data_IF_134927598892
#
_entry.id   IF_134927598892
#
_cell.length_a   1.000
_cell.length_b   1.000
_cell.length_c   1.000
_cell.angle_alpha   90.00
_cell.angle_beta   90.00
_cell.angle_gamma   90.00
#
_symmetry.space_group_name_H-M   'P 1'
#
loop_
_entity.id
_entity.type
_entity.pdbx_description
1 polymer ?
#
# COMPACT_ATOMS: atom_id res chain seq x y z
N UNK A 1 10.49 53.36 43.10
CA UNK A 1 9.40 54.36 43.35
C UNK A 1 8.61 53.85 42.05
N UNK A 2 7.60 54.22 41.68
CA UNK A 2 6.84 54.13 40.74
C UNK A 2 5.88 52.41 40.98
N UNK A 3 5.18 52.19 41.50
CA UNK A 3 3.96 51.09 41.01
C UNK A 3 3.69 51.69 40.22
N UNK A 4 2.60 50.43 39.38
CA UNK A 4 1.65 50.97 38.28
C UNK A 4 0.98 49.60 38.62
N UNK A 5 -0.22 49.78 39.48
CA UNK A 5 -1.65 48.96 39.56
C UNK A 5 -2.19 48.49 38.14
N UNK A 6 -2.10 47.43 37.56
CA UNK A 6 -3.37 46.74 36.71
C UNK A 6 -4.21 46.37 37.15
N UNK A 7 -5.46 46.60 36.55
CA UNK A 7 -6.62 46.41 37.37
C UNK A 7 -7.40 44.77 36.88
N UNK A 8 -7.30 43.68 37.59
CA UNK A 8 -7.83 42.64 37.42
C UNK A 8 -9.32 42.47 36.74
N UNK A 9 -10.03 43.45 35.74
CA UNK A 9 -11.04 43.07 34.90
C UNK A 9 -11.71 41.49 35.02
N UNK A 10 -12.09 41.08 35.70
CA UNK A 10 -12.87 39.71 36.14
C UNK A 10 -13.97 39.61 34.59
N UNK A 11 -13.89 39.59 33.50
CA UNK A 11 -14.81 39.36 32.25
C UNK A 11 -15.65 37.69 32.19
N UNK A 12 -17.00 38.09 32.67
CA UNK A 12 -17.88 37.01 32.84
C UNK A 12 -17.19 35.80 31.60
N UNK A 13 -17.07 34.64 32.45
CA UNK A 13 -17.19 33.57 31.50
C UNK A 13 -18.17 33.81 30.91
N UNK A 14 -18.21 33.56 29.26
CA UNK A 14 -19.69 33.46 29.01
C UNK A 14 -19.77 31.56 28.90
N UNK A 15 -20.66 31.00 28.99
CA UNK A 15 -21.11 29.74 29.11
C UNK A 15 -21.21 29.68 27.45
N UNK A 16 -19.51 28.71 27.20
CA UNK A 16 -19.42 28.28 25.71
C UNK A 16 -19.94 27.12 25.32
N UNK A 17 -21.32 27.54 25.07
CA UNK A 17 -22.22 26.35 24.22
C UNK A 17 -21.43 25.60 23.30
N UNK A 18 -20.87 24.39 23.94
CA UNK A 18 -20.70 23.82 22.95
C UNK A 18 -21.52 23.58 21.61
N UNK A 19 -21.05 24.18 20.42
CA UNK A 19 -22.19 23.42 19.12
C UNK A 19 -22.61 22.49 19.27
N UNK A 20 -23.86 22.70 19.77
CA UNK A 20 -24.66 21.34 19.07
C UNK A 20 -24.44 21.12 17.60
N UNK A 21 -23.39 19.60 17.97
CA UNK A 21 -22.97 18.78 16.45
C UNK A 21 -24.18 18.83 16.04
N UNK A 22 -24.65 19.41 14.58
CA UNK A 22 -25.48 19.04 13.84
C UNK A 22 -24.80 17.51 13.16
N UNK A 23 -26.39 17.49 13.63
CA UNK A 23 -26.75 15.99 12.70
C UNK A 23 -26.07 16.36 10.97
N UNK A 24 -24.90 16.98 10.72
CA UNK A 24 -24.35 16.89 9.48
C UNK A 24 -24.14 15.43 9.11
N UNK A 25 -25.46 15.26 7.95
CA UNK A 25 -25.14 13.89 7.21
C UNK A 25 -23.86 13.64 7.11
N UNK A 26 -22.24 12.53 7.56
CA UNK A 26 -21.67 12.54 7.09
C UNK A 26 -21.24 12.60 6.03
N UNK A 27 -20.30 12.84 5.43
CA UNK A 27 -20.18 12.38 3.89
C UNK A 27 -19.96 10.82 3.37
N UNK A 28 -20.43 10.81 2.43
CA UNK A 28 -21.08 9.26 1.84
C UNK A 28 -20.00 9.16 0.81
N UNK A 29 -19.06 8.37 0.63
CA UNK A 29 -17.90 8.04 0.15
C UNK A 29 -18.40 6.68 -0.42
N UNK A 30 -18.22 6.32 -2.51
CA UNK A 30 -18.48 5.42 -2.80
C UNK A 30 -17.13 4.16 -2.71
N UNK A 31 -17.75 3.07 -2.77
CA UNK A 31 -16.01 2.12 -3.07
C UNK A 31 -15.63 2.72 -4.34
N UNK A 32 -15.46 3.22 -5.34
CA UNK A 32 -15.28 3.80 -6.68
C UNK A 32 -14.10 5.24 -6.14
N UNK A 33 -14.92 5.85 -5.71
CA UNK A 33 -14.58 7.26 -5.18
C UNK A 33 -13.16 6.65 -3.97
N UNK A 34 -13.51 5.73 -2.93
CA UNK A 34 -12.47 5.17 -2.00
C UNK A 34 -11.15 4.74 -2.57
N UNK A 35 -11.43 3.76 -3.08
CA UNK A 35 -10.02 3.36 -4.18
C UNK A 35 -9.42 4.61 -5.05
N UNK A 36 -9.77 5.62 -5.62
CA UNK A 36 -9.23 6.35 -6.46
C UNK A 36 -8.71 7.56 -5.52
N UNK A 37 -9.20 7.96 -4.60
CA UNK A 37 -8.40 9.26 -3.52
C UNK A 37 -7.21 8.33 -2.77
N UNK A 38 -7.76 7.05 -2.19
CA UNK A 38 -7.07 6.46 -1.28
C UNK A 38 -5.79 6.02 -2.01
N UNK A 39 -5.70 5.48 -3.44
CA UNK A 39 -4.60 5.21 -3.96
C UNK A 39 -3.66 6.33 -4.40
N UNK A 40 -4.23 7.56 -4.40
CA UNK A 40 -3.33 8.89 -4.50
C UNK A 40 -2.49 9.33 -3.57
N UNK A 41 -3.04 8.71 -2.23
CA UNK A 41 -2.73 9.18 -0.87
C UNK A 41 -1.82 8.36 -0.03
N UNK A 42 -1.70 7.03 -0.81
CA UNK A 42 -1.13 5.77 -0.26
C UNK A 42 0.41 6.13 -0.64
N UNK A 43 1.04 5.94 0.60
CA UNK A 43 2.84 6.43 0.53
C UNK A 43 3.47 5.50 0.03
N UNK A 44 2.95 4.03 0.05
CA UNK A 44 3.65 3.24 -1.00
C UNK A 44 3.79 3.12 -2.12
N UNK A 45 2.24 3.86 -2.84
CA UNK A 45 2.02 3.72 -3.94
C UNK A 45 2.84 4.78 -4.93
N UNK A 46 2.76 6.41 -4.01
CA UNK A 46 3.15 7.13 -4.67
C UNK A 46 4.78 7.17 -4.54
N UNK A 47 5.27 6.63 -3.91
CA UNK A 47 7.15 5.70 -3.76
C UNK A 47 7.42 5.07 -4.94
N UNK A 48 6.26 4.06 -5.05
CA UNK A 48 6.22 3.16 -6.75
C UNK A 48 6.29 3.66 -7.84
N UNK A 49 5.20 4.57 -8.00
CA UNK A 49 5.42 5.61 -8.82
C UNK A 49 6.60 6.26 -9.20
N UNK A 50 7.08 7.15 -7.96
CA UNK A 50 8.31 7.46 -8.32
C UNK A 50 9.63 6.71 -8.83
N UNK A 51 9.69 5.26 -8.26
CA UNK A 51 11.02 4.40 -8.69
C UNK A 51 10.15 4.21 -10.10
N UNK A 52 9.22 3.90 -10.46
CA UNK A 52 9.61 3.81 -12.19
C UNK A 52 9.90 5.29 -12.65
N UNK A 53 9.65 6.21 -12.45
CA UNK A 53 10.15 7.32 -12.94
C UNK A 53 11.74 7.41 -13.00
N UNK A 54 12.19 7.25 -11.47
CA UNK A 54 13.54 7.02 -11.23
C UNK A 54 14.19 6.11 -12.14
N UNK A 55 13.70 4.68 -12.53
CA UNK A 55 13.99 3.69 -13.57
C UNK A 55 14.15 4.22 -15.01
N UNK A 56 12.96 5.09 -15.32
CA UNK A 56 12.81 5.26 -16.48
C UNK A 56 14.18 6.35 -17.24
N UNK A 57 14.48 7.22 -16.02
CA UNK A 57 15.35 7.89 -16.46
C UNK A 57 16.50 7.38 -16.14
N UNK A 58 16.91 6.42 -15.46
CA UNK A 58 18.52 5.50 -15.17
C UNK A 58 18.17 4.76 -16.95
N UNK A 59 17.40 4.22 -17.43
CA UNK A 59 17.05 3.54 -18.57
C UNK A 59 17.54 4.79 -19.59
N UNK A 60 17.17 6.08 -19.96
CA UNK A 60 17.52 7.23 -20.64
C UNK A 60 18.95 7.67 -20.20
N UNK A 61 19.23 7.64 -18.96
CA UNK A 61 20.45 8.16 -19.08
C UNK A 61 21.67 6.32 -19.68
N UNK A 62 21.67 5.29 -19.35
CA UNK A 62 22.16 4.38 -19.77
C UNK A 62 21.83 4.21 -21.26
N UNK A 63 20.76 4.70 -22.25
CA UNK A 63 20.85 4.88 -23.60
C UNK A 63 21.73 6.15 -24.03
N UNK A 64 21.81 7.45 -23.27
CA UNK A 64 22.25 8.10 -24.13
C UNK A 64 23.80 8.20 -24.15
N UNK A 65 24.40 7.56 -22.99
CA UNK A 65 25.57 7.18 -22.94
C UNK A 65 26.29 6.15 -24.43
N UNK A 66 25.52 6.29 -25.27
CA UNK A 66 25.89 5.62 -26.92
C UNK A 66 25.94 6.58 -27.35
N UNK A 67 25.14 8.12 -27.33
CA UNK A 67 24.78 8.93 -28.73
C UNK A 67 25.34 10.35 -28.62
N UNK A 68 25.44 10.63 -26.81
CA UNK A 68 26.12 11.85 -26.86
C UNK A 68 27.41 11.46 -25.40
N UNK A 69 28.51 12.34 -25.99
CA UNK A 69 29.42 12.59 -24.82
C UNK A 69 29.17 13.49 -24.06
N UNK A 70 29.95 12.94 -22.45
CA UNK A 70 29.56 13.48 -21.58
C UNK A 70 30.47 14.80 -21.37
N UNK A 71 29.57 15.85 -21.42
CA UNK A 71 30.39 17.43 -21.29
C UNK A 71 30.54 18.05 -20.20
N UNK A 72 31.65 18.66 -19.55
CA UNK A 72 31.70 19.35 -18.26
C UNK A 72 32.39 20.72 -18.79
N UNK A 73 32.13 22.36 -17.53
CA UNK A 73 33.02 22.83 -17.78
C UNK A 73 33.17 22.90 -16.50
N UNK A 74 34.38 23.37 -16.34
CA UNK A 74 35.45 23.77 -15.00
C UNK A 74 35.97 25.35 -14.71
N UNK A 75 36.21 25.84 -13.83
CA UNK A 75 36.77 26.91 -13.71
C UNK A 75 37.47 26.71 -12.51
N UNK A 76 38.71 27.02 -12.42
CA UNK A 76 39.65 27.16 -11.31
C UNK A 76 40.19 28.56 -11.19
N UNK A 77 40.07 28.82 -10.04
CA UNK A 77 40.76 30.37 -9.85
C UNK A 77 41.75 29.97 -8.54
N UNK A 78 42.76 29.86 -8.49
CA UNK A 78 44.04 29.80 -7.45
C UNK A 78 45.09 30.85 -7.00
N UNK A 79 45.06 31.11 -5.81
CA UNK A 79 45.82 31.55 -5.40
C UNK A 79 47.51 31.35 -4.60
N UNK A 80 48.34 31.61 -4.97
CA UNK A 80 49.72 31.07 -4.27
C UNK A 80 50.48 32.24 -3.28
N UNK A 81 50.44 31.45 -2.24
CA UNK A 81 50.94 32.28 -1.11
C UNK A 81 52.27 31.62 -0.52
N UNK A 82 53.09 31.64 -0.57
CA UNK A 82 54.10 32.85 -1.54
C UNK A 82 53.76 32.30 -2.93
N UNK A 83 53.95 33.46 -3.74
CA UNK A 83 53.91 33.74 -5.63
C UNK A 83 55.03 31.98 -6.17
N UNK A 84 54.26 31.56 -6.89
CA UNK A 84 54.63 29.94 -7.59
C UNK A 84 55.38 31.40 -8.81
N UNK A 85 56.95 30.70 -9.17
CA UNK A 85 57.75 30.71 -10.48
C UNK A 85 56.69 30.30 -11.86
N UNK A 86 56.77 30.58 -12.78
CA UNK A 86 55.43 30.41 -13.98
C UNK A 86 56.77 31.00 -14.91
N UNK A 87 57.50 29.49 -15.01
CA UNK A 87 58.35 29.13 -15.92
C UNK A 87 57.94 30.08 -17.31
N UNK A 88 56.81 29.65 -17.84
CA UNK A 88 56.47 30.06 -19.39
C UNK A 88 56.46 31.93 -19.43
N UNK A 89 56.20 32.26 -18.66
CA UNK A 89 56.07 34.08 -18.48
C UNK A 89 57.42 34.64 -17.63
N UNK A 90 58.65 33.73 -16.82
CA UNK A 90 59.41 34.01 -16.42
C UNK A 90 59.60 35.02 -15.24
N UNK A 91 57.95 35.05 -15.00
CA UNK A 91 57.75 35.65 -13.47
C UNK A 91 57.59 35.05 -12.33
N UNK A 92 57.24 35.48 -10.95
CA UNK A 92 56.75 34.82 -9.95
C UNK A 92 54.95 35.58 -10.08
N UNK A 93 54.46 34.39 -10.06
CA UNK A 93 52.61 34.91 -9.77
C UNK A 93 52.06 34.14 -8.97
N UNK A 94 51.06 35.57 -8.08
CA UNK A 94 50.94 34.65 -6.87
C UNK A 94 48.70 34.76 -7.46
N UNK A 95 48.66 34.35 -8.63
CA UNK A 95 47.39 34.28 -8.99
C UNK A 95 46.99 33.65 -10.47
N UNK A 96 46.41 32.49 -10.33
CA UNK A 96 46.01 31.60 -11.66
C UNK A 96 44.64 31.34 -12.32
N UNK A 97 44.14 31.64 -13.27
CA UNK A 97 42.55 31.16 -13.67
C UNK A 97 42.70 30.00 -14.94
N UNK A 98 41.83 29.17 -14.93
CA UNK A 98 41.73 28.17 -15.81
C UNK A 98 40.85 28.15 -16.17
N UNK A 99 39.72 28.29 -17.43
CA UNK A 99 38.44 27.48 -17.69
C UNK A 99 38.73 26.70 -18.56
N UNK A 100 38.21 25.51 -18.35
CA UNK A 100 38.29 24.06 -19.04
C UNK A 100 36.94 23.33 -19.21
N UNK A 101 36.89 23.11 -20.68
CA UNK A 101 35.66 22.23 -21.60
C UNK A 101 36.23 20.94 -21.73
N UNK A 102 35.79 19.97 -20.80
CA UNK A 102 35.90 18.81 -21.61
C UNK A 102 34.82 17.50 -21.76
N UNK A 103 35.15 17.36 -23.26
CA UNK A 103 33.79 16.37 -23.95
C UNK A 103 34.94 14.65 -24.00
N UNK A 104 33.80 13.55 -23.18
CA UNK A 104 34.40 12.67 -22.86
C UNK A 104 33.54 11.78 -23.64
N UNK A 105 33.98 10.69 -24.26
CA UNK A 105 33.20 9.35 -24.60
C UNK A 105 33.88 8.32 -24.31
N UNK A 106 33.50 7.20 -24.04
CA UNK A 106 33.64 6.09 -23.99
C UNK A 106 33.80 5.25 -25.01
N UNK A 107 34.72 5.25 -25.96
CA UNK A 107 34.27 4.56 -27.46
C UNK A 107 34.23 2.58 -26.95
N UNK A 108 35.12 2.13 -26.08
CA UNK A 108 34.48 0.86 -26.20
C UNK A 108 35.31 0.74 -24.70
N UNK A 109 33.84 -0.45 -23.48
CA UNK A 109 34.03 -0.57 -22.52
C UNK A 109 33.46 -2.01 -21.80
N UNK A 110 34.17 -2.78 -22.57
CA UNK A 110 34.35 -4.30 -22.72
C UNK A 110 32.71 -4.81 -22.51
N UNK A 111 32.12 -4.10 -23.30
CA UNK A 111 30.21 -4.41 -23.20
C UNK A 111 29.38 -3.59 -21.61
N UNK A 112 29.85 -3.35 -21.30
CA UNK A 112 29.17 -2.85 -19.87
C UNK A 112 28.54 -2.13 -20.30
N UNK A 113 28.43 -1.09 -21.75
CA UNK A 113 27.24 -0.33 -21.73
C UNK A 113 26.25 -0.70 -22.39
N UNK A 114 26.19 -2.05 -23.27
CA UNK A 114 25.30 -3.13 -23.34
C UNK A 114 24.26 -3.74 -21.97
N UNK A 115 25.52 -4.54 -21.26
CA UNK A 115 24.85 -4.30 -19.83
C UNK A 115 24.38 -3.80 -19.34
N UNK A 116 24.31 -2.33 -18.97
CA UNK A 116 24.11 -1.50 -18.20
C UNK A 116 22.55 -0.84 -18.78
N UNK A 117 22.61 -1.17 -19.89
CA UNK A 117 21.08 -0.44 -21.06
C UNK A 117 20.30 -2.19 -20.31
N UNK A 118 20.99 -3.37 -20.68
CA UNK A 118 19.88 -4.18 -20.21
C UNK A 118 19.36 -4.35 -19.12
N UNK A 119 20.40 -4.22 -18.12
CA UNK A 119 20.05 -3.84 -16.16
C UNK A 119 19.15 -2.57 -16.20
N UNK A 120 19.32 -1.62 -16.47
CA UNK A 120 18.21 -0.49 -16.57
C UNK A 120 16.85 -0.87 -16.84
N UNK A 121 16.62 -1.40 -18.46
CA UNK A 121 15.65 -1.64 -19.12
C UNK A 121 15.10 -3.05 -18.10
N UNK A 122 15.59 -4.37 -17.39
CA UNK A 122 15.31 -4.93 -16.34
C UNK A 122 14.42 -4.01 -15.21
N UNK A 123 15.24 -2.91 -14.60
CA UNK A 123 15.05 -2.42 -13.71
C UNK A 123 13.53 -1.61 -13.45
N UNK A 124 13.59 -1.09 -15.15
CA UNK A 124 12.48 -0.68 -15.30
C UNK A 124 10.78 -1.17 -15.08
N UNK A 125 11.42 -2.30 -15.99
CA UNK A 125 10.36 -3.54 -16.14
C UNK A 125 9.74 -3.87 -14.71
N UNK A 126 10.65 -4.42 -13.44
CA UNK A 126 10.90 -4.57 -12.00
C UNK A 126 10.00 -3.52 -11.63
N UNK A 127 10.39 -1.95 -11.91
CA UNK A 127 9.60 -0.86 -11.14
C UNK A 127 8.00 -1.15 -11.63
N UNK A 128 7.59 -0.80 -12.28
CA UNK A 128 6.40 -1.63 -13.05
C UNK A 128 5.75 -3.05 -12.26
N UNK A 129 6.24 -3.66 -12.44
CA UNK A 129 5.26 -4.43 -11.92
C UNK A 129 5.34 -4.12 -10.31
N UNK A 130 5.95 -3.57 -9.45
CA UNK A 130 6.44 -3.02 -8.21
C UNK A 130 5.40 -2.22 -7.79
N UNK A 131 5.25 -1.26 -8.94
CA UNK A 131 4.24 -0.02 -8.43
C UNK A 131 2.59 -0.78 -9.10
N UNK A 132 2.66 -2.33 -9.78
CA UNK A 132 1.05 -2.65 -10.11
C UNK A 132 0.90 -3.07 -8.64
N UNK A 133 1.88 -4.26 -7.89
CA UNK A 133 1.46 -4.53 -6.92
C UNK A 133 1.14 -3.72 -5.82
N UNK A 134 1.45 -2.74 -6.00
CA UNK A 134 1.44 -1.06 -4.64
C UNK A 134 0.39 -1.08 -4.96
N UNK A 135 0.01 -0.66 -6.14
CA UNK A 135 -1.58 -0.25 -6.63
C UNK A 135 -2.92 -1.12 -5.91
N UNK A 136 -2.74 -2.69 -6.35
CA UNK A 136 -3.22 -3.56 -5.78
C UNK A 136 -3.45 -3.54 -4.44
N UNK A 137 -2.65 -3.51 -3.45
CA UNK A 137 -2.63 -3.46 -1.99
C UNK A 137 -2.95 -2.63 -1.03
N UNK A 138 -2.80 -1.29 -1.98
CA UNK A 138 -3.19 -0.11 -1.28
C UNK A 138 -4.65 0.05 -1.87
N UNK A 139 -5.41 -0.65 -2.95
CA UNK A 139 -6.78 -1.32 -3.29
C UNK A 139 -7.03 -1.96 -1.85
N UNK A 140 -6.68 -2.88 -2.09
CA UNK A 140 -7.34 -4.30 -1.03
C UNK A 140 -7.51 -3.37 0.24
N UNK A 141 -6.42 -2.45 1.32
CA UNK A 141 -6.13 -1.94 1.97
C UNK A 141 -7.65 -1.21 2.15
N UNK A 142 -7.61 -0.58 1.21
CA UNK A 142 -9.33 0.68 1.29
C UNK A 142 -10.54 -0.10 0.80
N UNK A 143 -10.21 -0.95 0.68
CA UNK A 143 -11.41 -2.22 0.35
C UNK A 143 -11.65 -3.07 1.71
N UNK A 144 -11.02 -3.21 2.76
CA UNK A 144 -10.43 -3.76 3.90
C UNK A 144 -11.59 -2.09 5.18
N UNK A 145 -10.92 -1.33 5.13
CA UNK A 145 -11.58 -0.20 5.84
C UNK A 145 -13.36 -0.14 5.14
N UNK A 146 -13.51 -0.19 4.08
CA UNK A 146 -14.52 0.10 3.45
C UNK A 146 -15.73 -0.91 4.45
N UNK A 147 -15.23 -2.06 3.54
CA UNK A 147 -16.27 -3.28 3.77
C UNK A 147 -16.36 -3.45 5.85
N UNK A 148 -14.90 -2.54 6.31
CA UNK A 148 -15.48 -2.95 7.98
C UNK A 148 -16.17 -1.59 8.21
N UNK A 149 -16.32 -0.46 7.68
CA UNK A 149 -17.77 0.66 7.57
C UNK A 149 -19.23 -0.31 7.55
N UNK A 150 -19.27 -0.57 6.49
CA UNK A 150 -20.37 -1.20 6.10
C UNK A 150 -20.36 -2.72 6.67
N UNK A 151 -19.62 -3.46 7.43
CA UNK A 151 -20.03 -4.46 8.32
C UNK A 151 -20.81 -3.69 9.51
N UNK A 152 -19.85 -3.07 10.56
CA UNK A 152 -19.99 -1.77 11.56
C UNK A 152 -21.67 -1.41 10.87
N UNK A 153 -22.10 -1.20 10.37
CA UNK A 153 -23.11 -0.80 10.18
C UNK A 153 -24.46 -1.45 10.66
N UNK A 154 -24.10 -2.70 9.72
CA UNK A 154 -25.21 -3.92 9.67
C UNK A 154 -24.78 -4.47 11.19
N UNK A 155 -24.18 -4.60 11.72
CA UNK A 155 -23.56 -4.82 13.65
C UNK A 155 -24.21 -4.02 14.21
N UNK A 156 -24.04 -2.65 14.21
CA UNK A 156 -24.89 -1.66 15.07
C UNK A 156 -26.66 -2.10 14.74
N UNK A 157 -27.32 -2.16 13.58
CA UNK A 157 -28.63 -2.57 13.04
C UNK A 157 -28.94 -3.86 14.36
N UNK A 158 -28.24 -4.64 13.90
CA UNK A 158 -28.67 -6.43 14.40
C UNK A 158 -28.68 -5.90 16.11
N UNK A 159 -27.49 -4.79 16.86
CA UNK A 159 -27.66 -4.75 18.08
C UNK A 159 -28.73 -3.87 18.55
N UNK A 160 -29.11 -3.17 17.66
CA UNK A 160 -30.23 -2.14 17.97
C UNK A 160 -31.59 -2.83 17.97
N UNK A 161 -31.54 -3.48 17.57
CA UNK A 161 -32.91 -5.28 17.37
C UNK A 161 -32.73 -5.58 18.33
N UNK A 162 -31.67 -6.34 18.39
CA UNK A 162 -31.42 -7.21 20.26
C UNK A 162 -32.06 -6.00 21.19
N UNK A 163 -31.73 -4.79 21.14
CA UNK A 163 -31.77 -4.27 22.63
C UNK A 163 -33.65 -3.93 22.43
N UNK A 164 -34.67 -3.53 21.00
CA UNK A 164 -35.69 -3.59 20.94
C UNK A 164 -36.42 -4.69 21.67
N UNK A 165 -35.88 -6.24 21.15
CA UNK A 165 -36.59 -7.45 21.66
C UNK A 165 -36.43 -7.53 23.01
N UNK A 166 -34.68 -7.02 23.51
CA UNK A 166 -35.18 -7.34 24.66
C UNK A 166 -35.56 -6.43 25.83
N UNK A 167 -36.29 -4.57 25.52
CA UNK A 167 -37.05 -4.37 25.86
C UNK A 167 -38.32 -4.91 25.76
N UNK A 168 -39.41 -5.01 24.64
CA UNK A 168 -40.07 -5.61 24.44
C UNK A 168 -40.18 -7.23 25.64
N UNK A 169 -39.78 -8.14 25.67
CA UNK A 169 -39.74 -9.41 26.43
C UNK A 169 -39.59 -8.72 28.23
N UNK A 170 -38.90 -8.24 28.34
CA UNK A 170 -39.13 -7.48 29.64
C UNK A 170 -39.82 -6.85 29.77
N UNK A 171 -40.98 -6.29 28.86
CA UNK A 171 -42.22 -5.71 29.51
C UNK A 171 -43.19 -6.71 29.32
N UNK A 172 -43.12 -7.98 28.71
CA UNK A 172 -43.67 -9.18 28.86
C UNK A 172 -43.72 -9.99 29.96
N UNK A 173 -42.78 -10.40 30.14
CA UNK A 173 -41.96 -10.90 31.69
C UNK A 173 -42.50 -10.29 32.93
N UNK A 174 -42.23 -8.59 32.91
CA UNK A 174 -42.84 -7.85 34.02
C UNK A 174 -44.08 -7.98 34.08
N UNK A 175 -45.19 -8.27 33.03
CA UNK A 175 -46.42 -8.83 33.13
C UNK A 175 -47.13 -9.50 33.73
N UNK A 176 -46.12 -10.71 33.25
CA UNK A 176 -46.71 -12.27 33.64
C UNK A 176 -46.03 -12.18 35.15
N UNK A 177 -45.01 -11.51 35.36
CA UNK A 177 -44.52 -11.30 37.15
C UNK A 177 -46.11 -11.03 37.77
N UNK A 178 -46.66 -9.70 37.27
CA UNK A 178 -47.83 -9.12 38.07
C UNK A 178 -48.60 -10.00 38.26
N UNK A 179 -49.12 -11.13 37.17
CA UNK A 179 -50.15 -11.74 36.94
C UNK A 179 -49.89 -13.01 37.44
N UNK A 180 -48.71 -13.18 38.38
CA UNK A 180 -48.34 -14.96 39.04
C UNK A 180 -48.20 -15.50 38.02
N UNK A 181 -48.28 -15.26 36.80
CA UNK A 181 -48.09 -16.65 35.86
C UNK A 181 -46.31 -16.89 35.69
N UNK A 182 -45.56 -15.80 36.40
CA UNK A 182 -43.92 -15.90 36.60
C UNK A 182 -43.41 -15.96 37.24
N UNK A 183 -41.63 -16.10 37.84
CA UNK A 183 -41.28 -15.63 39.03
C UNK A 183 -40.79 -15.10 38.99
N UNK A 184 -40.00 -14.17 40.07
CA UNK A 184 -39.60 -13.10 39.46
C UNK A 184 -38.12 -12.54 39.44
N UNK A 185 -38.00 -13.96 39.40
CA UNK A 185 -36.41 -14.53 38.95
C UNK A 185 -36.19 -14.35 37.38
N UNK A 186 -37.20 -14.30 36.46
CA UNK A 186 -37.24 -14.26 35.03
C UNK A 186 -37.12 -12.67 34.78
N UNK A 187 -38.27 -12.12 35.59
CA UNK A 187 -38.13 -10.33 35.36
C UNK A 187 -36.54 -10.01 35.49
N UNK A 188 -35.94 -10.91 36.42
CA UNK A 188 -34.61 -10.09 37.07
C UNK A 188 -34.09 -10.17 35.60
N UNK A 189 -33.74 -11.81 35.14
CA UNK A 189 -33.39 -11.96 34.06
C UNK A 189 -33.20 -11.29 32.91
N UNK A 190 -34.28 -11.23 32.56
CA UNK A 190 -34.78 -10.03 31.06
C UNK A 190 -34.24 -8.82 31.40
N UNK A 191 -34.18 -8.40 32.63
CA UNK A 191 -33.29 -6.98 32.90
C UNK A 191 -31.98 -6.91 32.51
N UNK A 192 -31.03 -8.18 32.80
CA UNK A 192 -30.12 -8.26 32.79
C UNK A 192 -29.67 -8.59 31.37
N UNK A 193 -30.10 -9.20 30.85
CA UNK A 193 -30.41 -9.05 29.12
C UNK A 193 -30.45 -7.89 28.88
N UNK A 194 -30.97 -7.38 29.16
CA UNK A 194 -31.50 -5.30 27.97
C UNK A 194 -30.55 -4.66 28.53
N UNK A 195 -29.78 -4.86 29.92
CA UNK A 195 -28.30 -4.37 30.34
C UNK A 195 -27.52 -4.50 29.36
N UNK A 196 -27.20 -6.08 28.95
CA UNK A 196 -26.18 -6.61 27.99
C UNK A 196 -26.53 -6.29 26.82
N UNK A 197 -27.41 -6.26 26.01
CA UNK A 197 -27.68 -6.13 24.81
C UNK A 197 -27.61 -4.06 24.71
N UNK A 198 -27.98 -3.40 25.67
CA UNK A 198 -27.30 -2.23 25.52
C UNK A 198 -26.02 -1.96 25.53
N UNK A 199 -25.20 -2.50 26.19
CA UNK A 199 -23.70 -2.44 26.16
C UNK A 199 -22.93 -2.96 24.79
N UNK A 200 -23.63 -3.95 24.64
CA UNK A 200 -23.28 -4.25 22.93
C UNK A 200 -23.37 -3.14 21.78
N UNK A 201 -24.56 -2.75 22.33
CA UNK A 201 -24.85 -1.49 20.91
C UNK A 201 -24.00 -0.66 21.08
N UNK A 202 -23.37 0.18 22.36
CA UNK A 202 -22.56 0.50 22.61
C UNK A 202 -20.99 0.65 22.51
N UNK A 203 -20.49 -0.64 22.48
CA UNK A 203 -19.43 -1.33 21.72
C UNK A 203 -19.41 -1.07 19.83
N UNK A 204 -20.37 -1.80 19.51
CA UNK A 204 -20.78 -1.41 17.81
C UNK A 204 -20.69 -0.16 17.83
N UNK A 205 -21.02 0.60 18.35
CA UNK A 205 -21.64 2.26 17.74
C UNK A 205 -20.39 2.92 17.66
N UNK A 206 -19.23 2.32 18.63
CA UNK A 206 -18.30 3.05 18.96
C UNK A 206 -17.04 2.21 18.08
N UNK A 207 -17.30 1.11 17.59
CA UNK A 207 -16.40 -0.07 16.84
C UNK A 207 -16.87 0.85 15.15
N UNK A 208 -17.76 1.23 14.86
CA UNK A 208 -18.27 1.72 13.55
C UNK A 208 -17.61 3.12 13.54
N UNK A 209 -17.54 4.16 14.69
CA UNK A 209 -17.28 5.18 14.74
C UNK A 209 -15.74 5.36 14.46
N UNK A 210 -15.14 3.83 15.16
CA UNK A 210 -13.24 4.13 14.69
C UNK A 210 -13.60 3.60 13.40
N UNK A 211 -14.27 2.72 12.55
CA UNK A 211 -14.05 2.21 11.22
C UNK A 211 -13.69 3.55 10.28
N UNK A 212 -15.72 4.28 10.55
CA UNK A 212 -15.30 5.46 9.87
C UNK A 212 -14.31 6.48 9.66
N UNK A 213 -13.43 6.39 10.98
CA UNK A 213 -12.55 7.17 10.90
C UNK A 213 -11.61 7.17 10.26
N UNK A 214 -11.32 5.77 10.38
CA UNK A 214 -10.34 5.09 9.39
C UNK A 214 -10.35 5.29 8.44
N UNK A 215 -11.71 5.09 7.99
CA UNK A 215 -11.95 5.55 6.38
C UNK A 215 -11.78 6.64 5.43
N UNK A 216 -12.03 7.50 6.69
CA UNK A 216 -12.04 9.03 6.45
C UNK A 216 -10.53 9.21 6.26
N UNK A 217 -9.45 8.59 7.12
CA UNK A 217 -8.15 9.03 7.03
C UNK A 217 -7.72 8.81 6.09
N UNK A 218 -8.71 7.62 5.26
CA UNK A 218 -7.95 6.36 4.00
C UNK A 218 -7.69 7.44 2.86
N UNK A 219 -9.02 8.43 2.97
CA UNK A 219 -9.77 8.97 1.86
C UNK A 219 -9.26 10.22 1.79
N UNK A 220 -8.27 10.69 2.91
CA UNK A 220 -8.24 12.30 3.22
C UNK A 220 -9.19 12.71 3.21
N UNK A 221 -10.14 12.50 4.24
CA UNK A 221 -11.07 13.11 5.08
C UNK A 221 -10.53 13.76 6.10
N UNK A 222 -11.14 15.01 6.64
CA UNK A 222 -10.71 15.47 7.70
C UNK A 222 -11.58 15.12 8.69
N UNK A 223 -12.28 14.01 8.87
CA UNK A 223 -13.31 13.31 10.12
C UNK A 223 -13.71 12.34 9.53
N UNK A 224 -14.63 11.53 10.23
CA UNK A 224 -15.63 10.23 9.58
C UNK A 224 -16.38 10.51 8.48
N UNK A 225 -16.16 9.32 8.17
CA UNK A 225 -17.04 9.33 6.29
C UNK A 225 -17.75 7.92 6.23
N UNK A 226 -18.94 8.03 5.79
CA UNK A 226 -19.89 7.15 5.47
C UNK A 226 -19.41 6.29 4.26
N UNK A 227 -19.43 4.69 4.24
CA UNK A 227 -19.51 4.30 3.05
C UNK A 227 -21.01 4.26 2.50
N UNK A 228 -20.92 4.69 1.26
CA UNK A 228 -22.07 4.20 -0.07
C UNK A 228 -22.35 2.67 -0.24
N UNK A 229 -23.49 2.47 0.05
CA UNK A 229 -23.85 0.49 -0.14
C UNK A 229 -23.58 -0.11 -1.26
N UNK A 230 -23.89 -1.12 -1.07
CA UNK A 230 -22.93 -2.07 -2.67
C UNK A 230 -24.31 -2.59 -3.01
N UNK A 231 -24.71 -1.99 -4.08
CA UNK A 231 -25.98 -2.71 -4.83
C UNK A 231 -25.75 -3.87 -5.87
N UNK A 232 -24.26 -4.46 -5.78
CA UNK A 232 -23.76 -5.31 -6.71
C UNK A 232 -23.78 -6.92 -5.35
N UNK A 233 -24.73 -7.63 -6.06
CA UNK A 233 -25.34 -8.48 -5.87
C UNK A 233 -23.47 -9.78 -5.38
N UNK A 234 -23.10 -10.79 -4.70
CA UNK A 234 -21.74 -11.29 -4.50
C UNK A 234 -21.96 -12.60 -5.82
N UNK A 235 -21.15 -12.27 -6.57
CA UNK A 235 -20.79 -12.95 -7.79
C UNK A 235 -21.04 -14.64 -7.37
N UNK A 236 -21.91 -15.40 -8.14
CA UNK A 236 -22.04 -16.67 -8.05
C UNK A 236 -21.09 -17.55 -8.09
N UNK A 237 -19.68 -17.17 -8.60
CA UNK A 237 -18.57 -17.93 -8.94
C UNK A 237 -17.27 -17.48 -9.85
N UNK A 238 -16.29 -17.39 -9.78
CA UNK A 238 -14.78 -17.01 -10.66
C UNK A 238 -15.38 -17.06 -11.52
N UNK A 239 -14.88 -16.42 -12.46
CA UNK A 239 -14.96 -16.46 -14.11
C UNK A 239 -14.00 -17.06 -15.05
N UNK A 240 -12.42 -17.84 -13.80
CA UNK A 240 -12.00 -18.81 -14.34
C UNK A 240 -11.86 -20.18 -13.26
N UNK A 241 -10.87 -21.11 -14.06
CA UNK A 241 -10.89 -21.96 -13.04
C UNK A 241 -9.09 -21.89 -12.42
N UNK A 242 -9.40 -22.87 -11.49
CA UNK A 242 -8.21 -22.90 -11.07
C UNK A 242 -6.28 -22.91 -11.52
N UNK A 243 -6.85 -23.92 -12.34
CA UNK A 243 -5.68 -24.10 -13.27
C UNK A 243 -5.42 -22.79 -14.13
N UNK A 244 -6.23 -22.19 -14.44
CA UNK A 244 -5.99 -20.94 -15.44
C UNK A 244 -5.51 -19.78 -14.24
N UNK A 245 -6.44 -19.49 -13.61
CA UNK A 245 -5.62 -18.86 -12.12
C UNK A 245 -4.16 -18.53 -11.83
N UNK A 246 -3.59 -19.73 -11.54
CA UNK A 246 -2.16 -21.08 -11.44
C UNK A 246 -1.24 -20.22 -12.70
N UNK A 247 -2.07 -20.35 -13.99
CA UNK A 247 -1.04 -20.21 -15.07
C UNK A 247 -1.36 -19.02 -15.37
N UNK A 248 -1.92 -17.96 -15.32
CA UNK A 248 -2.44 -16.67 -15.18
C UNK A 248 -1.05 -15.78 -14.07
N UNK A 249 -1.02 -16.37 -12.71
CA UNK A 249 0.04 -15.61 -11.77
C UNK A 249 0.75 -15.43 -12.04
N UNK A 250 1.38 -17.51 -12.77
CA UNK A 250 3.05 -17.63 -12.89
C UNK A 250 3.43 -16.95 -13.97
N UNK A 251 2.83 -16.57 -15.25
CA UNK A 251 2.89 -15.79 -16.17
C UNK A 251 2.87 -13.89 -15.88
N UNK A 252 1.84 -13.50 -15.38
CA UNK A 252 1.78 -12.36 -15.23
C UNK A 252 1.49 -11.61 -14.20
N UNK A 253 1.31 -12.42 -13.21
CA UNK A 253 1.28 -12.06 -11.44
C UNK A 253 1.99 -10.84 -11.27
N UNK A 254 2.20 -9.87 -10.47
CA UNK A 254 2.77 -8.60 -10.43
C UNK A 254 4.11 -9.24 -9.52
N UNK A 255 4.04 -10.09 -8.70
CA UNK A 255 5.27 -10.79 -7.94
C UNK A 255 6.17 -11.73 -8.85
N UNK A 256 5.89 -12.46 -10.17
CA UNK A 256 6.50 -12.92 -10.81
C UNK A 256 6.95 -12.26 -11.68
N UNK A 257 6.52 -11.29 -12.11
CA UNK A 257 7.21 -10.09 -12.82
C UNK A 257 8.10 -9.81 -12.19
N UNK A 258 7.92 -8.87 -11.09
CA UNK A 258 9.40 -7.91 -10.51
C UNK A 258 10.38 -8.93 -10.23
N UNK A 259 10.30 -10.68 -9.79
CA UNK A 259 11.10 -11.28 -9.67
C UNK A 259 11.88 -11.88 -10.67
N UNK A 260 10.94 -11.84 -11.97
CA UNK A 260 11.71 -11.90 -13.22
C UNK A 260 12.76 -10.54 -13.72
N UNK A 261 12.45 -10.05 -13.34
CA UNK A 261 13.34 -8.39 -14.01
C UNK A 261 14.08 -8.88 -12.86
N UNK A 262 14.04 -8.55 -11.78
CA UNK A 262 15.43 -8.39 -10.87
C UNK A 262 16.19 -10.01 -11.30
N UNK A 263 15.92 -11.43 -11.75
CA UNK A 263 16.33 -12.57 -11.71
C UNK A 263 17.66 -11.23 -13.27
N UNK A 264 16.93 -10.79 -14.34
CA UNK A 264 17.57 -10.29 -15.19
C UNK A 264 18.52 -8.77 -15.34
N UNK A 265 18.21 -8.19 -13.95
CA UNK A 265 18.99 -7.43 -13.65
C UNK A 265 20.03 -7.49 -13.13
N UNK A 266 20.28 -8.65 -12.09
CA UNK A 266 21.23 -9.42 -11.53
C UNK A 266 22.08 -10.16 -13.14
N UNK A 267 21.37 -10.77 -13.59
CA UNK A 267 22.32 -11.42 -14.85
C UNK A 267 23.25 -10.61 -15.70
N UNK A 268 22.19 -9.12 -16.00
CA UNK A 268 23.32 -7.93 -16.43
C UNK A 268 24.12 -7.54 -15.58
N UNK A 269 23.47 -7.48 -14.52
CA UNK A 269 25.02 -6.77 -13.28
C UNK A 269 26.42 -7.78 -13.38
N UNK A 270 26.18 -9.05 -13.13
CA UNK A 270 27.39 -9.97 -13.88
C UNK A 270 27.49 -9.88 -14.65
N UNK A 271 27.22 -9.92 -16.19
CA UNK A 271 27.76 -9.04 -17.58
C UNK A 271 28.50 -8.05 -17.49
N UNK A 272 28.12 -7.10 -16.76
CA UNK A 272 28.70 -5.92 -16.51
C UNK A 272 29.67 -6.41 -16.04
N UNK A 273 29.96 -6.75 -14.97
CA UNK A 273 31.36 -7.29 -13.93
C UNK A 273 32.39 -7.64 -14.92
N UNK A 274 32.13 -8.71 -15.82
CA UNK A 274 32.57 -9.64 -17.01
C UNK A 274 33.65 -8.79 -17.74
N UNK A 275 32.78 -7.73 -18.28
CA UNK A 275 33.10 -6.34 -18.81
C UNK A 275 34.52 -6.29 -18.17
N UNK A 276 34.93 -5.92 -17.16
CA UNK A 276 36.06 -5.12 -16.08
C UNK A 276 37.23 -5.66 -16.69
N UNK A 277 37.07 -7.38 -16.97
CA UNK A 277 38.25 -7.88 -17.97
C UNK A 277 38.64 -7.27 -19.24
N UNK A 278 38.10 -6.71 -19.54
CA UNK A 278 38.38 -6.16 -20.86
C UNK A 278 38.65 -4.56 -21.17
N UNK A 279 40.10 -4.36 -21.92
CA UNK A 279 40.19 -3.05 -22.44
C UNK A 279 39.23 -1.73 -22.69
N UNK A 280 39.37 -0.87 -21.99
CA UNK A 280 38.35 0.74 -21.92
C UNK A 280 39.46 1.70 -23.02
N UNK A 281 38.42 1.91 -24.08
CA UNK A 281 39.14 2.80 -24.97
C UNK A 281 38.00 4.08 -24.57
N UNK A 282 38.97 4.95 -23.93
CA UNK A 282 38.32 6.51 -23.94
C UNK A 282 38.85 7.75 -24.76
N UNK A 283 37.73 8.47 -25.77
CA UNK A 283 38.20 9.47 -26.41
C UNK A 283 37.83 10.84 -25.38
N UNK A 284 38.63 11.93 -25.39
CA UNK A 284 38.40 12.96 -24.62
C UNK A 284 38.90 14.05 -25.43
N UNK A 285 38.51 14.71 -25.47
CA UNK A 285 38.12 16.43 -26.01
C UNK A 285 38.36 17.39 -24.96
N UNK A 286 39.45 18.44 -25.22
CA UNK A 286 39.70 19.46 -23.56
C UNK A 286 40.23 20.37 -24.47
N UNK A 287 39.43 21.54 -24.21
CA UNK A 287 39.57 22.91 -24.53
C UNK A 287 40.09 23.83 -22.98
N UNK A 288 41.04 23.72 -23.32
CA UNK A 288 42.06 24.92 -21.80
C UNK A 288 41.71 26.37 -22.09
N UNK A 289 41.32 27.24 -21.70
CA UNK A 289 41.76 28.87 -21.45
C UNK A 289 42.23 29.43 -20.31
N UNK A 290 43.65 29.61 -20.19
CA UNK A 290 44.26 29.80 -19.31
C UNK A 290 44.93 31.65 -19.00
N UNK A 291 45.06 31.96 -18.28
CA UNK A 291 45.61 33.41 -17.54
C UNK A 291 45.94 33.52 -16.24
N UNK A 292 46.63 34.66 -15.77
CA UNK A 292 46.78 35.36 -14.76
C UNK A 292 45.72 36.45 -14.31
N UNK A 293 44.85 36.84 -14.84
CA UNK A 293 43.77 37.67 -14.95
C UNK A 293 42.46 37.10 -14.54
N UNK A 294 41.27 37.36 -14.37
CA UNK A 294 39.88 36.78 -14.10
C UNK A 294 39.22 36.68 -15.30
N UNK A 295 39.67 37.22 -16.42
CA UNK A 295 39.13 36.56 -17.68
C UNK A 295 40.36 35.40 -18.17
N UNK A 296 40.28 34.20 -18.11
CA UNK A 296 41.66 33.65 -19.35
C UNK A 296 40.87 33.79 -20.66
N UNK A 297 42.00 34.61 -21.18
CA UNK A 297 42.06 35.09 -22.67
C UNK A 297 43.50 35.20 -23.27
N UNK A 298 44.65 34.87 -22.34
CA UNK A 298 46.24 35.22 -23.16
C UNK A 298 46.25 33.66 -23.61
N UNK A 299 46.25 32.18 -23.10
CA UNK A 299 46.47 31.54 -24.11
C UNK A 299 45.34 30.59 -24.04
N UNK A 300 45.17 29.91 -25.07
CA UNK A 300 44.06 28.77 -25.19
C UNK A 300 44.86 27.17 -26.32
N UNK A 301 44.65 26.41 -25.76
CA UNK A 301 44.66 24.78 -26.32
C UNK A 301 43.66 23.83 -26.37
N UNK A 302 43.68 23.37 -27.29
CA UNK A 302 42.89 22.42 -27.57
C UNK A 302 43.78 20.58 -27.54
N UNK A 303 42.85 19.65 -26.69
CA UNK A 303 43.90 18.85 -27.12
C UNK A 303 42.92 17.65 -27.35
N UNK A 304 42.67 16.46 -28.34
CA UNK A 304 42.08 15.08 -28.33
C UNK A 304 43.28 14.38 -27.87
N UNK A 305 42.81 13.22 -26.64
CA UNK A 305 43.26 12.09 -26.37
C UNK A 305 42.45 10.61 -26.52
N UNK A 306 42.84 9.66 -27.00
CA UNK A 306 42.48 8.69 -26.89
C UNK A 306 43.50 7.68 -26.09
N UNK A 307 42.65 7.41 -24.82
CA UNK A 307 43.50 6.74 -24.16
C UNK A 307 42.66 5.17 -24.29
N UNK A 308 43.51 4.70 -24.09
CA UNK A 308 43.39 3.05 -24.51
C UNK A 308 44.24 2.43 -22.63
N UNK A 309 43.21 1.70 -21.58
CA UNK A 309 43.24 1.24 -20.27
C UNK A 309 42.79 -0.14 -20.22
N UNK A 310 44.38 -0.87 -19.92
CA UNK A 310 43.88 -2.32 -19.51
C UNK A 310 44.19 -3.18 -18.24
N UNK A 311 43.41 -3.21 -17.52
CA UNK A 311 43.81 -3.44 -15.87
C UNK A 311 44.42 -5.02 -15.77
N UNK A 312 45.77 -4.98 -15.70
CA UNK A 312 46.47 -6.14 -15.59
C UNK A 312 46.65 -6.95 -14.31
N UNK A 313 46.47 -5.94 -13.45
CA UNK A 313 46.29 -6.46 -11.92
C UNK A 313 45.48 -5.38 -10.57
N UNK A 314 44.86 -5.80 -9.97
CA UNK A 314 43.92 -4.72 -9.28
C UNK A 314 44.02 -5.38 -7.92
N UNK A 315 45.02 -6.54 -7.48
CA UNK A 315 44.65 -6.95 -6.11
C UNK A 315 43.72 -7.93 -5.57
N UNK A 316 43.23 -8.49 -6.76
CA UNK A 316 41.87 -9.04 -6.79
C UNK A 316 40.25 -8.64 -6.63
N UNK A 317 40.10 -7.48 -7.21
CA UNK A 317 38.68 -6.33 -6.72
C UNK A 317 37.98 -7.02 -7.91
N UNK A 318 38.45 -7.23 -8.83
CA UNK A 318 37.81 -7.88 -9.72
C UNK A 318 36.72 -9.17 -9.76
N UNK A 319 37.86 -10.26 -9.17
CA UNK A 319 37.59 -11.42 -8.96
C UNK A 319 36.46 -11.45 -7.58
N UNK A 320 36.58 -10.57 -6.68
CA UNK A 320 35.52 -10.87 -5.60
C UNK A 320 34.50 -9.83 -6.45
N UNK A 321 34.30 -8.75 -7.04
CA UNK A 321 33.37 -8.23 -7.45
C UNK A 321 32.69 -8.93 -8.11
N UNK A 322 33.40 -9.76 -9.24
CA UNK A 322 32.18 -10.61 -10.03
C UNK A 322 31.78 -11.99 -9.05
N UNK A 323 32.55 -12.73 -8.53
CA UNK A 323 32.17 -13.58 -7.20
C UNK A 323 30.80 -13.14 -6.81
N UNK A 324 30.55 -11.95 -5.90
CA UNK A 324 30.07 -11.06 -5.19
C UNK A 324 28.53 -11.36 -6.73
N UNK A 325 28.61 -10.25 -7.88
CA UNK A 325 27.39 -10.74 -8.75
C UNK A 325 27.30 -11.92 -9.36
N UNK A 326 28.05 -12.77 -9.10
CA UNK A 326 27.67 -14.52 -9.31
C UNK A 326 26.71 -14.72 -7.99
N UNK A 327 26.98 -14.53 -6.59
CA UNK A 327 26.06 -15.22 -6.04
C UNK A 327 24.71 -13.98 -5.93
N UNK A 328 24.38 -12.80 -6.57
CA UNK A 328 23.95 -12.27 -7.06
C UNK A 328 22.59 -12.76 -7.31
N UNK A 329 22.88 -12.86 -8.59
CA UNK A 329 22.40 -13.80 -9.72
C UNK A 329 21.85 -15.14 -9.45
N UNK A 330 22.82 -15.81 -8.74
CA UNK A 330 22.52 -17.14 -8.45
C UNK A 330 21.00 -17.42 -7.22
N UNK A 331 21.19 -16.20 -6.18
CA UNK A 331 20.11 -15.80 -5.64
C UNK A 331 18.85 -15.11 -5.96
N UNK A 332 19.22 -14.30 -7.04
CA UNK A 332 17.47 -13.81 -7.82
C UNK A 332 16.96 -14.85 -8.60
N UNK A 333 17.50 -15.76 -9.06
CA UNK A 333 17.32 -16.94 -10.08
C UNK A 333 16.62 -18.00 -8.96
N UNK A 334 17.19 -18.50 -7.88
CA UNK A 334 16.97 -19.19 -6.56
C UNK A 334 15.33 -18.28 -6.00
N UNK A 335 14.97 -17.38 -6.10
CA UNK A 335 13.90 -16.45 -5.41
C UNK A 335 13.47 -16.35 -6.75
N UNK A 336 13.06 -16.53 -7.58
CA UNK A 336 12.15 -16.39 -8.83
C UNK A 336 11.80 -18.05 -8.88
N UNK A 337 12.27 -18.85 -8.87
CA UNK A 337 12.37 -20.88 -8.99
C UNK A 337 11.57 -21.16 -7.74
N UNK A 338 11.92 -20.00 -6.10
CA UNK A 338 10.93 -20.20 -5.25
C UNK A 338 9.41 -19.99 -5.28
N UNK A 339 9.80 -18.78 -5.95
CA UNK A 339 8.35 -17.85 -5.96
C UNK A 339 6.91 -19.13 -7.04
N UNK A 340 8.15 -19.24 -8.15
CA UNK A 340 7.52 -20.48 -9.37
C UNK A 340 6.57 -21.17 -8.49
N UNK A 341 7.47 -22.10 -7.48
CA UNK A 341 7.11 -23.17 -6.75
C UNK A 341 5.24 -22.61 -6.05
N UNK A 342 5.82 -21.74 -5.10
CA UNK A 342 4.87 -21.16 -3.90
C UNK A 342 3.47 -20.43 -4.84
N UNK A 343 3.37 -20.35 -6.11
CA UNK A 343 2.32 -19.51 -6.92
C UNK A 343 1.38 -20.26 -6.50
N UNK A 344 1.39 -21.56 -6.93
CA UNK A 344 0.04 -22.73 -7.20
C UNK A 344 -0.48 -22.71 -5.65
N UNK A 345 0.59 -22.56 -4.59
CA UNK A 345 -0.47 -22.91 -3.19
C UNK A 345 -0.72 -21.48 -3.20
N UNK A 346 -0.10 -20.14 -3.33
CA UNK A 346 -0.48 -18.97 -2.67
C UNK A 346 -2.30 -18.54 -3.84
N UNK A 347 -2.10 -18.89 -4.59
CA UNK A 347 -3.34 -19.05 -5.82
C UNK A 347 -4.53 -19.89 -5.41
N UNK A 348 -3.80 -21.26 -5.37
CA UNK A 348 -4.88 -22.23 -4.71
C UNK A 348 -5.76 -21.41 -3.31
N UNK A 349 -4.94 -21.30 -2.69
CA UNK A 349 -5.02 -21.04 -1.10
C UNK A 349 -5.96 -19.47 -1.02
N UNK A 350 -5.72 -18.56 -2.18
CA UNK A 350 -6.71 -17.38 -2.41
C UNK A 350 -7.88 -17.73 -2.94
N UNK A 351 -8.24 -18.75 -4.14
CA UNK A 351 -9.26 -19.52 -4.96
C UNK A 351 -10.41 -20.33 -3.94
N UNK A 352 -9.44 -20.94 -3.44
CA UNK A 352 -10.22 -22.23 -2.37
C UNK A 352 -10.85 -21.47 -1.13
N UNK A 353 -10.18 -19.98 -0.77
CA UNK A 353 -10.22 -18.94 0.20
C UNK A 353 -12.04 -18.54 0.18
N UNK A 354 -11.71 -17.85 -1.50
CA UNK A 354 -12.94 -17.23 -1.97
C UNK A 354 -14.17 -18.36 -1.95
N UNK A 355 -14.02 -19.69 -2.26
CA UNK A 355 -14.81 -20.37 -2.64
C UNK A 355 -15.54 -21.00 -1.02
N UNK A 356 -14.67 -21.02 -0.18
CA UNK A 356 -15.21 -21.03 0.83
C UNK A 356 -15.98 -20.15 1.70
N UNK A 357 -15.31 -19.06 1.54
CA UNK A 357 -15.84 -18.20 2.50
C UNK A 357 -17.82 -17.41 1.22
N UNK A 358 -17.62 -17.82 0.52
CA UNK A 358 -18.58 -17.92 -0.10
C UNK A 358 -19.77 -18.51 0.32
N UNK A 359 -19.46 -20.34 0.45
CA UNK A 359 -20.36 -21.14 1.10
C UNK A 359 -20.57 -21.44 2.22
N UNK A 360 -19.89 -20.42 3.31
CA UNK A 360 -20.08 -19.86 4.52
C UNK A 360 -20.78 -18.60 4.63
N UNK A 361 -21.17 -18.02 3.60
CA UNK A 361 -21.88 -16.74 3.62
C UNK A 361 -23.20 -17.31 3.22
N UNK A 362 -23.56 -18.62 2.47
CA UNK A 362 -24.66 -19.12 2.28
C UNK A 362 -25.21 -19.97 2.79
N UNK A 363 -24.38 -20.64 3.54
CA UNK A 363 -24.77 -21.62 5.30
C UNK A 363 -25.10 -20.54 6.25
N UNK A 364 -24.73 -19.25 6.62
CA UNK A 364 -25.00 -18.15 7.73
C UNK A 364 -26.39 -18.20 7.08
N UNK A 365 -26.50 -17.73 5.78
CA UNK A 365 -27.88 -17.65 5.32
C UNK A 365 -28.84 -18.35 5.70
N UNK A 366 -29.17 -19.19 5.41
CA UNK A 366 -29.89 -20.54 6.00
C UNK A 366 -29.99 -20.55 8.04
N UNK A 367 -28.68 -20.45 8.42
CA UNK A 367 -28.75 -20.25 9.87
C UNK A 367 -29.67 -19.36 10.33
N UNK A 368 -29.53 -18.08 9.68
CA UNK A 368 -30.00 -17.30 9.98
C UNK A 368 -32.04 -17.10 9.87
N UNK A 369 -32.03 -17.92 9.33
CA UNK A 369 -33.70 -17.97 8.86
C UNK A 369 -34.18 -19.07 9.98
N UNK A 370 -33.12 -20.31 9.82
CA UNK A 370 -33.34 -21.36 11.16
C UNK A 370 -33.39 -20.76 12.25
N UNK A 371 -32.88 -19.47 12.96
CA UNK A 371 -32.31 -19.44 14.28
C UNK A 371 -33.74 -18.12 14.69
N UNK A 372 -34.06 -17.31 13.40
CA UNK A 372 -34.79 -16.62 13.69
C UNK A 372 -36.73 -16.95 13.57
N UNK A 373 -36.75 -18.44 12.95
CA UNK A 373 -37.74 -19.08 13.24
C UNK A 373 -37.84 -19.51 14.52
N UNK A 374 -37.14 -20.60 14.78
CA UNK A 374 -36.56 -21.04 16.53
C UNK A 374 -36.96 -19.88 17.51
N UNK A 375 -36.31 -18.57 17.20
CA UNK A 375 -36.51 -17.55 18.45
C UNK A 375 -38.38 -17.44 18.11
N UNK A 376 -39.11 -17.14 17.12
CA UNK A 376 -40.63 -17.12 16.97
C UNK A 376 -41.02 -17.88 17.38
N UNK A 377 -40.77 -19.36 17.51
CA UNK A 377 -41.73 -20.20 17.81
C UNK A 377 -41.30 -20.29 19.97
N UNK A 378 -39.92 -20.14 20.16
CA UNK A 378 -39.97 -19.91 21.63
C UNK A 378 -40.25 -18.85 22.04
N UNK A 379 -40.40 -17.94 21.53
CA UNK A 379 -41.35 -16.25 21.69
C UNK A 379 -42.37 -16.57 22.18
N UNK A 380 -43.26 -17.59 21.33
CA UNK A 380 -44.70 -18.09 21.47
C UNK A 380 -44.93 -18.28 22.17
N UNK A 381 -44.19 -19.72 22.68
CA UNK A 381 -44.18 -20.51 23.69
C UNK A 381 -44.23 -20.07 25.20
N UNK A 382 -42.77 -19.13 25.21
CA UNK A 382 -42.93 -18.73 26.76
C UNK A 382 -44.05 -17.77 26.81
N UNK A 383 -44.74 -16.67 26.27
CA UNK A 383 -45.84 -16.35 26.03
C UNK A 383 -47.23 -16.88 26.58
N UNK A 384 -47.57 -17.95 25.84
CA UNK A 384 -48.19 -19.13 26.38
C UNK A 384 -47.84 -20.24 27.51
N UNK A 385 -46.77 -19.71 28.35
CA UNK A 385 -45.99 -20.82 29.75
C UNK A 385 -45.48 -21.55 29.20
N UNK A 386 -45.96 -22.03 28.34
CA UNK A 386 -45.04 -23.34 27.48
C UNK A 386 -44.04 -23.93 27.54
N UNK A 387 -42.78 -22.91 27.77
CA UNK A 387 -41.60 -23.05 27.53
C UNK A 387 -40.23 -22.08 28.48
N UNK A 388 -39.32 -22.34 29.29
CA UNK A 388 -38.56 -21.35 30.20
C UNK A 388 -37.88 -20.25 29.69
N UNK A 389 -37.83 -19.10 30.45
CA UNK A 389 -37.18 -17.72 30.18
C UNK A 389 -35.53 -18.02 29.52
N UNK A 390 -35.00 -19.56 30.30
CA UNK A 390 -33.79 -19.48 29.56
C UNK A 390 -34.33 -20.48 28.23
N UNK A 391 -34.44 -20.96 27.35
CA UNK A 391 -34.77 -21.20 26.32
C UNK A 391 -35.22 -20.31 25.34
N UNK A 392 -35.79 -19.51 25.81
CA UNK A 392 -36.31 -18.13 25.34
C UNK A 392 -34.96 -17.00 24.55
N UNK A 393 -33.94 -16.85 25.96
CA UNK A 393 -32.40 -16.11 25.89
C UNK A 393 -31.88 -16.77 25.11
N UNK A 394 -31.57 -18.43 25.26
CA UNK A 394 -30.76 -19.13 24.25
C UNK A 394 -31.30 -18.68 22.66
N UNK A 395 -32.52 -19.12 22.74
CA UNK A 395 -32.78 -19.19 21.04
C UNK A 395 -32.60 -17.20 20.60
N UNK A 396 -32.68 -16.62 21.26
CA UNK A 396 -32.37 -14.92 20.81
C UNK A 396 -30.57 -14.99 20.71
N UNK A 397 -29.67 -15.27 21.83
CA UNK A 397 -28.49 -15.48 21.71
C UNK A 397 -28.25 -16.20 20.48
N UNK A 398 -28.54 -17.40 20.21
CA UNK A 398 -28.16 -17.92 18.41
C UNK A 398 -29.04 -16.67 17.15
N UNK A 399 -29.87 -16.40 17.77
CA UNK A 399 -30.47 -15.68 16.53
C UNK A 399 -29.27 -14.33 16.10
N UNK A 400 -28.88 -13.33 17.36
CA UNK A 400 -27.86 -12.52 16.91
C UNK A 400 -26.34 -13.15 16.66
N UNK A 401 -26.26 -14.21 17.19
CA UNK A 401 -25.07 -15.15 16.86
C UNK A 401 -24.95 -15.29 15.00
N UNK A 402 -25.91 -15.78 14.84
CA UNK A 402 -26.40 -16.10 13.42
C UNK A 402 -26.25 -14.71 12.66
N UNK A 403 -26.86 -14.00 12.88
CA UNK A 403 -27.20 -12.54 12.37
C UNK A 403 -25.44 -11.96 12.16
N UNK A 404 -25.39 -11.77 13.26
CA UNK A 404 -23.13 -11.38 12.96
C UNK A 404 -22.97 -12.14 12.22
N UNK A 405 -23.27 -13.94 12.45
CA UNK A 405 -22.21 -14.45 11.43
C UNK A 405 -21.92 -14.17 10.00
N UNK A 406 -23.33 -14.01 9.90
CA UNK A 406 -23.82 -13.65 7.87
C UNK A 406 -23.29 -12.49 7.74
N UNK A 407 -23.09 -11.08 8.50
CA UNK A 407 -22.71 -9.85 8.05
C UNK A 407 -21.08 -10.21 8.14
N UNK A 408 -20.51 -10.82 9.14
CA UNK A 408 -19.02 -11.13 8.79
C UNK A 408 -19.11 -11.93 7.55
N UNK A 409 -19.38 -13.25 7.60
CA UNK A 409 -19.31 -14.16 5.98
C UNK A 409 -19.65 -13.48 4.77
N UNK A 410 -20.13 -12.47 4.44
CA UNK A 410 -20.80 -11.65 3.50
C UNK A 410 -19.36 -10.46 3.00
N UNK A 411 -19.26 -9.76 4.32
CA UNK A 411 -17.38 -9.25 3.84
C UNK A 411 -16.32 -10.24 3.47
N UNK A 412 -16.27 -10.86 4.24
CA UNK A 412 -15.26 -12.12 4.42
C UNK A 412 -15.36 -12.41 2.52
N UNK A 413 -16.08 -12.90 2.16
CA UNK A 413 -16.33 -13.31 0.58
C UNK A 413 -15.85 -12.17 -0.46
N UNK A 414 -16.25 -11.11 0.08
CA UNK A 414 -15.51 -9.97 -0.90
C UNK A 414 -14.30 -9.40 -1.06
N UNK A 415 -13.71 -9.54 0.56
CA UNK A 415 -12.00 -9.40 0.80
C UNK A 415 -10.92 -10.33 0.09
N UNK A 416 -11.51 -11.67 0.49
CA UNK A 416 -11.08 -12.94 -0.32
C UNK A 416 -10.74 -12.87 -1.67
N UNK A 417 -11.78 -12.21 -2.46
CA UNK A 417 -12.45 -12.29 -3.88
C UNK A 417 -10.92 -10.66 -4.22
N UNK A 418 -11.26 -9.66 -3.30
CA UNK A 418 -10.18 -8.44 -3.52
C UNK A 418 -8.47 -9.25 -3.21
N UNK A 419 -8.44 -10.14 -2.68
CA UNK A 419 -7.04 -10.39 -2.55
C UNK A 419 -6.74 -11.32 -3.65
N UNK A 420 -7.60 -12.39 -4.21
CA UNK A 420 -7.19 -13.24 -5.10
C UNK A 420 -6.88 -12.07 -6.66
N UNK A 421 -7.49 -11.11 -6.64
CA UNK A 421 -7.43 -10.06 -7.23
C UNK A 421 -6.12 -9.05 -7.82
N UNK A 422 -5.69 -9.17 -6.20
CA UNK A 422 -4.59 -8.73 -5.93
C UNK A 422 -3.18 -9.86 -6.43
N UNK A 423 -3.00 -10.84 -6.03
CA UNK A 423 -2.03 -11.96 -6.51
C UNK A 423 -2.31 -11.86 -8.13
N UNK A 424 -3.04 -11.85 -8.88
CA UNK A 424 -3.74 -12.28 -10.47
C UNK A 424 -3.17 -10.50 -10.79
N UNK A 425 -3.11 -9.56 -10.41
CA UNK A 425 -2.76 -8.37 -10.46
C UNK A 425 -3.50 -7.26 -11.82
N UNK A 426 -5.26 -7.94 -11.59
CA UNK A 426 -6.32 -7.61 -12.44
C UNK A 426 -7.44 -7.82 -11.08
N UNK A 427 -8.96 -6.82 -12.27
CA UNK A 427 -9.97 -7.36 -11.64
C UNK A 427 -10.43 -8.17 -12.36
N UNK A 428 -11.09 -9.38 -11.85
CA UNK A 428 -12.11 -10.02 -12.24
C UNK A 428 -13.06 -9.83 -13.22
N UNK A 429 -13.88 -8.39 -12.27
CA UNK A 429 -15.35 -8.31 -12.35
C UNK A 429 -15.28 -7.10 -12.76
N UNK A 430 -14.81 -5.73 -13.76
CA UNK A 430 -14.62 -4.86 -13.72
C UNK A 430 -15.95 -4.10 -13.91
N UNK A 431 -17.31 -4.14 -14.27
CA UNK A 431 -18.18 -4.45 -14.27
C UNK A 431 -19.11 -3.65 -13.19
N UNK A 432 -18.15 -3.57 -11.61
CA UNK A 432 -18.50 -3.47 -10.35
C UNK A 432 -17.92 -2.06 -9.74
N UNK A 433 -17.47 -1.26 -10.89
CA UNK A 433 -16.51 -0.32 -10.14
C UNK A 433 -17.48 1.07 -11.27
N UNK A 434 -18.19 0.97 -12.18
CA UNK A 434 -18.93 1.80 -12.73
C UNK A 434 -20.47 2.15 -12.31
N UNK A 435 -20.50 1.94 -11.50
CA UNK A 435 -22.04 2.12 -10.88
C UNK A 435 -22.07 2.95 -9.80
#
# INVERSE_FOLDING_TARGET
MLALLAALQLQAAGTAQLPALLEDSLPVVTLADALRRATGLDPNYVAAIGQVDNAAWARRSAFTVFLVPAVSVETDATKNLPAFFNFGTLKPETYSVQAQVTLRYDLFTGGQKVAELSRSAAALDGAHAGELQARFAAALLTEQNYYAVLAGEELVRVARERVQRAAQQLAVGRARVVSGAAVQTDSLQLRLELSQAREELLRQEFALRVSRLTLGSRVGAGGPVEAAPLDSVLPTGLPLTLDAAVEEAALRGPDYRRARATERAAAASYRWRLGSYLPHATLTGTGIAFDNRFYPTSRKFTQLTLAVSFPVWDNFQRENALSQARVNRDVARATRETLERSVRRDVTAAYDGFTTARTVADISAGDVAVARENFRVQQSRYRAGATTILDLLEAQLRLVDAEAALVQARYATRLTLAGLEAILGRRLFPEQEVR
#
